data_IF_302899184666
#
_entry.id   IF_302899184666
#
_cell.length_a   1.000
_cell.length_b   1.000
_cell.length_c   1.000
_cell.angle_alpha   90.00
_cell.angle_beta   90.00
_cell.angle_gamma   90.00
#
_symmetry.space_group_name_H-M   'P 1'
#
loop_
_entity.id
_entity.type
_entity.pdbx_description
1 polymer ?
#
# COMPACT_ATOMS: atom_id res chain seq x y z
N UNK A 1 -21.27 -11.51 20.78
CA UNK A 1 -20.11 -11.23 21.58
C UNK A 1 -19.56 -11.42 20.42
N UNK A 2 -18.12 -10.87 20.25
CA UNK A 2 -17.12 -10.83 19.04
C UNK A 2 -16.01 -11.56 18.73
N UNK A 3 -15.70 -12.05 17.97
CA UNK A 3 -14.73 -13.07 17.60
C UNK A 3 -13.19 -12.74 17.49
N UNK A 4 -12.48 -12.73 19.25
CA UNK A 4 -11.34 -12.17 18.63
C UNK A 4 -10.37 -13.51 18.20
N UNK A 5 -9.28 -13.36 17.07
CA UNK A 5 -8.93 -13.72 16.56
C UNK A 5 -7.69 -14.14 17.50
N UNK A 6 -6.88 -13.05 17.94
CA UNK A 6 -5.63 -12.96 19.10
C UNK A 6 -6.20 -13.55 20.13
N UNK A 7 -7.08 -13.31 20.32
CA UNK A 7 -7.28 -14.11 21.94
C UNK A 7 -7.39 -15.40 21.86
N UNK A 8 -8.03 -15.83 20.73
CA UNK A 8 -8.37 -16.95 20.24
C UNK A 8 -6.99 -18.02 20.11
N UNK A 9 -6.38 -17.85 19.00
CA UNK A 9 -5.21 -18.40 18.56
C UNK A 9 -3.50 -17.92 18.70
N UNK A 10 -3.43 -16.70 19.71
CA UNK A 10 -2.10 -16.41 19.95
C UNK A 10 -1.94 -16.41 21.52
N UNK A 11 -2.91 -16.42 22.82
CA UNK A 11 -2.92 -16.29 23.98
C UNK A 11 -2.95 -15.05 24.39
N UNK A 12 -3.11 -13.98 23.56
CA UNK A 12 -3.25 -12.22 23.59
C UNK A 12 -4.07 -12.40 24.70
N UNK A 13 -3.63 -11.67 26.08
CA UNK A 13 -4.23 -11.73 27.46
C UNK A 13 -4.44 -9.51 27.20
N UNK A 14 -5.98 -9.32 27.55
CA UNK A 14 -6.08 -7.81 27.31
C UNK A 14 -5.15 -7.35 28.55
N UNK A 15 -4.49 -6.49 28.23
CA UNK A 15 -3.34 -5.94 29.25
C UNK A 15 -4.53 -4.64 29.64
N UNK A 16 -4.51 -3.95 30.84
CA UNK A 16 -5.42 -2.54 30.96
C UNK A 16 -4.70 -1.59 30.30
N UNK A 17 -3.69 -1.61 29.95
CA UNK A 17 -3.33 -0.80 29.32
C UNK A 17 -3.12 -1.01 27.61
N UNK A 18 -4.23 -0.28 26.87
CA UNK A 18 -4.34 -0.87 25.43
C UNK A 18 -5.72 -0.69 25.09
N UNK A 19 -6.25 -0.34 23.64
CA UNK A 19 -6.86 -0.27 23.01
C UNK A 19 -7.95 -1.34 23.55
N UNK A 20 -9.40 -1.07 23.55
CA UNK A 20 -10.29 -1.82 24.10
C UNK A 20 -11.25 -2.09 23.50
N UNK A 21 -11.55 -1.59 21.92
CA UNK A 21 -12.63 -1.99 21.20
C UNK A 21 -12.04 -2.24 19.44
N UNK A 22 -12.10 -2.85 18.70
CA UNK A 22 -11.77 -3.20 17.65
C UNK A 22 -11.08 -1.74 16.85
N UNK A 23 -12.25 -1.10 17.23
CA UNK A 23 -11.77 -0.11 15.95
C UNK A 23 -10.49 1.21 17.03
N UNK A 24 -10.40 0.83 18.55
CA UNK A 24 -9.58 1.54 18.79
C UNK A 24 -8.12 0.41 18.97
N UNK A 25 -8.23 -0.98 18.21
CA UNK A 25 -7.23 -1.36 18.34
C UNK A 25 -6.56 -1.24 16.70
N UNK A 26 -7.55 -1.16 15.61
CA UNK A 26 -7.29 -0.87 14.61
C UNK A 26 -6.15 0.59 14.15
N UNK A 27 -7.31 1.90 14.85
CA UNK A 27 -6.46 3.18 15.25
C UNK A 27 -4.93 3.28 15.69
N UNK A 28 -5.49 2.34 16.69
CA UNK A 28 -3.94 2.48 17.50
C UNK A 28 -2.38 1.31 16.57
N UNK A 29 -3.61 0.48 15.45
CA UNK A 29 -2.44 -0.53 14.79
C UNK A 29 -2.01 0.75 13.88
N UNK A 30 -3.02 1.49 13.18
CA UNK A 30 -2.88 2.74 12.22
C UNK A 30 -1.72 3.79 12.92
N UNK A 31 -1.99 4.22 13.75
CA UNK A 31 -1.12 5.60 14.90
C UNK A 31 0.10 5.37 15.36
N UNK A 32 0.26 3.24 15.47
CA UNK A 32 1.79 3.16 16.25
C UNK A 32 2.13 1.82 16.24
N UNK A 33 1.05 0.66 16.27
CA UNK A 33 1.45 -0.71 16.13
C UNK A 33 1.53 -0.52 18.10
N UNK A 34 1.23 -1.64 18.52
CA UNK A 34 1.24 -2.03 20.19
C UNK A 34 2.62 -1.48 20.61
N UNK A 35 3.36 -1.61 19.21
CA UNK A 35 5.45 -1.60 19.95
C UNK A 35 5.55 0.59 19.81
N UNK A 36 4.48 0.78 19.25
CA UNK A 36 4.73 2.75 19.34
C UNK A 36 5.41 3.67 19.86
N UNK A 37 5.12 3.24 21.19
CA UNK A 37 5.82 3.91 22.32
C UNK A 37 6.96 3.37 22.85
N UNK A 38 7.53 1.96 22.59
CA UNK A 38 8.77 1.62 22.76
C UNK A 38 9.27 2.18 21.42
N UNK A 39 8.89 1.95 20.34
CA UNK A 39 9.65 2.58 18.75
C UNK A 39 10.28 3.63 19.52
N UNK A 40 9.19 5.05 19.83
CA UNK A 40 9.23 6.01 19.92
C UNK A 40 10.50 6.54 21.06
N UNK A 41 10.72 5.70 21.77
CA UNK A 41 11.53 5.87 22.93
C UNK A 41 12.70 5.65 22.09
N UNK A 42 13.23 4.57 21.36
CA UNK A 42 14.26 4.25 20.39
C UNK A 42 14.58 5.38 19.73
N UNK A 43 13.95 5.76 18.86
CA UNK A 43 13.97 7.37 18.00
C UNK A 43 14.51 8.62 18.82
N UNK A 44 13.64 8.87 20.22
CA UNK A 44 14.33 9.78 21.01
C UNK A 44 15.99 9.93 21.23
N UNK A 45 16.10 8.63 21.37
CA UNK A 45 17.68 8.18 21.42
C UNK A 45 18.38 8.43 20.70
N UNK A 46 17.81 8.34 19.39
CA UNK A 46 18.29 8.33 18.07
C UNK A 46 18.70 9.73 17.77
N UNK A 47 17.60 10.28 17.87
CA UNK A 47 17.60 12.23 17.52
C UNK A 47 18.83 12.66 18.38
N UNK A 48 18.30 12.20 20.10
CA UNK A 48 19.79 12.46 20.93
C UNK A 48 20.67 12.62 20.42
N UNK A 49 21.14 11.09 20.16
CA UNK A 49 22.68 11.03 19.67
C UNK A 49 23.03 11.84 18.46
N UNK A 50 22.11 12.15 17.86
CA UNK A 50 22.20 13.36 16.40
C UNK A 50 22.40 14.14 16.53
N UNK A 51 22.32 14.64 17.67
CA UNK A 51 21.80 16.24 18.55
C UNK A 51 20.95 16.74 17.68
N UNK A 52 19.97 16.12 17.42
CA UNK A 52 18.57 16.85 16.47
C UNK A 52 17.54 16.41 17.47
N UNK A 53 16.47 17.23 17.70
CA UNK A 53 15.11 17.66 17.67
C UNK A 53 14.57 15.95 17.35
N UNK A 54 13.26 15.14 18.03
CA UNK A 54 12.27 14.45 17.14
C UNK A 54 12.12 14.52 15.79
N UNK A 55 11.84 15.90 15.95
CA UNK A 55 10.79 15.96 14.57
C UNK A 55 11.72 16.63 13.25
N UNK A 56 13.03 17.08 13.32
CA UNK A 56 14.35 17.04 12.77
C UNK A 56 14.81 15.60 12.45
N UNK A 57 14.95 15.14 13.45
CA UNK A 57 15.29 13.81 13.21
C UNK A 57 14.83 12.92 12.50
N UNK A 58 13.20 12.77 12.08
CA UNK A 58 12.20 12.21 11.57
C UNK A 58 12.57 12.56 10.04
N UNK A 59 12.74 13.60 9.93
CA UNK A 59 12.66 14.08 8.51
C UNK A 59 14.17 13.62 7.92
N UNK A 60 15.23 12.80 8.51
CA UNK A 60 16.87 12.37 7.70
C UNK A 60 16.49 10.76 7.56
N UNK A 61 17.65 10.73 6.49
CA UNK A 61 17.47 9.50 6.20
C UNK A 61 17.80 8.03 7.08
N UNK A 62 18.03 8.60 8.64
CA UNK A 62 17.65 8.01 9.67
C UNK A 62 16.78 7.27 10.16
N UNK A 63 15.69 8.62 10.44
CA UNK A 63 14.23 8.41 10.72
C UNK A 63 13.95 6.10 10.68
N UNK A 64 14.17 5.75 9.28
CA UNK A 64 13.34 4.59 9.34
C UNK A 64 14.14 3.66 9.85
N UNK A 65 15.47 3.79 9.06
CA UNK A 65 16.41 2.78 9.87
C UNK A 65 16.45 2.65 11.51
N UNK A 66 16.11 3.92 11.79
CA UNK A 66 16.21 3.91 13.70
C UNK A 66 14.85 3.19 13.90
N UNK A 67 13.84 3.57 13.41
CA UNK A 67 12.88 2.62 13.71
C UNK A 67 12.30 1.15 13.45
N UNK A 68 13.45 0.94 12.58
CA UNK A 68 13.64 -1.01 12.03
C UNK A 68 14.29 -1.34 13.22
N UNK A 69 15.76 -0.59 13.52
CA UNK A 69 16.28 -1.00 14.52
C UNK A 69 15.56 -1.00 16.02
N UNK A 70 14.92 -0.37 16.05
CA UNK A 70 14.26 0.08 17.53
C UNK A 70 13.39 -1.52 17.48
N UNK A 71 12.55 -2.09 16.42
CA UNK A 71 11.76 -3.44 16.07
C UNK A 71 12.81 -4.63 16.28
N UNK A 72 13.57 -4.51 15.97
CA UNK A 72 15.09 -5.69 16.01
C UNK A 72 15.08 -5.65 17.75
N UNK A 73 15.34 -4.54 18.41
CA UNK A 73 15.99 -4.46 19.86
C UNK A 73 14.93 -5.03 20.86
N UNK A 74 13.61 -4.47 20.47
CA UNK A 74 12.71 -4.56 20.88
C UNK A 74 11.93 -6.11 21.17
N UNK A 75 12.00 -6.66 19.94
CA UNK A 75 11.60 -8.10 20.03
C UNK A 75 12.59 -8.91 19.54
N UNK A 76 13.99 -8.58 20.09
CA UNK A 76 15.03 -9.94 20.35
C UNK A 76 15.40 -10.35 18.92
N UNK A 77 14.29 -10.11 17.67
CA UNK A 77 14.15 -10.79 16.30
C UNK A 77 15.64 -9.80 15.43
N UNK A 78 16.06 -10.05 14.53
CA UNK A 78 16.84 -10.00 13.15
C UNK A 78 15.55 -9.45 12.12
N UNK A 79 14.74 -8.68 12.67
CA UNK A 79 13.87 -8.66 11.24
C UNK A 79 14.32 -7.98 10.05
N UNK A 80 15.32 -6.81 10.43
CA UNK A 80 15.24 -5.86 9.62
C UNK A 80 17.24 -5.68 9.53
N UNK A 81 17.47 -6.14 8.19
CA UNK A 81 18.89 -5.71 7.91
C UNK A 81 19.60 -4.26 8.04
N UNK A 82 19.79 -3.72 9.44
CA UNK A 82 20.17 -2.49 9.69
C UNK A 82 20.91 -1.96 10.24
N UNK A 83 22.24 -1.50 10.45
CA UNK A 83 23.12 -1.10 11.34
C UNK A 83 22.99 -0.05 12.24
N UNK A 84 23.50 -0.31 13.13
CA UNK A 84 23.64 1.41 14.32
C UNK A 84 24.05 2.76 13.55
N UNK A 85 24.98 2.23 12.51
CA UNK A 85 25.23 3.60 11.55
C UNK A 85 24.03 4.69 10.63
N UNK A 86 23.68 3.47 10.26
CA UNK A 86 22.42 3.74 9.45
C UNK A 86 21.06 4.49 10.54
N UNK A 87 21.19 3.75 11.97
CA UNK A 87 19.87 4.58 12.52
C UNK A 87 20.40 5.58 12.93
N UNK A 88 22.02 6.18 13.52
CA UNK A 88 22.06 6.70 14.21
C UNK A 88 23.18 8.08 13.76
N UNK A 89 23.86 8.20 12.26
CA UNK A 89 24.42 8.58 11.84
C UNK A 89 23.74 9.23 10.35
N UNK A 90 23.20 10.16 10.17
CA UNK A 90 22.08 10.87 8.80
C UNK A 90 23.38 10.62 7.45
N UNK A 91 24.18 11.16 7.65
CA UNK A 91 25.40 11.18 6.73
C UNK A 91 25.62 9.45 6.08
N UNK A 92 25.88 8.81 7.30
CA UNK A 92 26.49 7.20 7.03
C UNK A 92 24.50 6.32 6.47
N UNK A 93 23.76 7.07 7.21
CA UNK A 93 22.36 6.30 6.43
C UNK A 93 22.18 6.97 4.84
N UNK A 94 22.82 8.02 4.73
CA UNK A 94 22.13 8.84 3.17
C UNK A 94 23.56 8.06 2.36
N UNK A 95 24.88 7.55 2.73
CA UNK A 95 25.81 6.99 2.10
C UNK A 95 25.39 5.73 1.51
N UNK A 96 25.15 5.07 3.12
CA UNK A 96 24.49 3.16 2.51
C UNK A 96 23.64 3.59 1.37
N UNK A 97 22.32 4.06 1.41
CA UNK A 97 21.34 4.37 0.59
C UNK A 97 21.45 4.79 -0.84
N UNK A 98 22.82 5.20 -0.64
CA UNK A 98 23.29 5.86 -2.32
C UNK A 98 24.46 4.70 -2.83
N UNK A 99 24.63 4.21 -1.75
CA UNK A 99 25.44 3.23 -2.24
C UNK A 99 24.95 1.26 -2.60
N UNK A 100 23.71 1.43 -1.74
CA UNK A 100 22.69 0.14 -2.09
C UNK A 100 22.55 0.78 -3.40
N UNK A 101 22.93 -0.49 -4.90
CA UNK A 101 22.81 -0.56 -5.74
C UNK A 101 21.40 -0.24 -6.32
N UNK A 102 21.33 0.84 -6.82
CA UNK A 102 19.94 0.59 -7.97
C UNK A 102 20.21 -0.61 -8.61
N UNK A 103 19.14 -2.18 -8.36
CA UNK A 103 18.67 -3.06 -9.48
C UNK A 103 19.80 -3.74 -8.90
N UNK A 104 20.56 -4.29 -7.62
CA UNK A 104 21.07 -5.77 -7.69
C UNK A 104 19.59 -6.48 -6.71
N UNK A 105 18.93 -5.64 -6.21
CA UNK A 105 17.58 -6.63 -5.75
C UNK A 105 16.58 -6.43 -6.34
N UNK A 106 15.72 -8.04 -6.40
CA UNK A 106 14.70 -8.66 -7.53
C UNK A 106 13.64 -7.52 -6.69
N UNK A 107 13.43 -6.42 -6.81
CA UNK A 107 11.99 -5.87 -6.06
C UNK A 107 10.47 -6.01 -6.86
N UNK A 108 10.16 -6.79 -5.92
CA UNK A 108 8.11 -6.65 -6.15
C UNK A 108 7.09 -6.38 -5.40
N UNK A 109 6.79 -4.74 -6.43
CA UNK A 109 5.42 -3.89 -6.14
C UNK A 109 4.44 -4.69 -5.94
N UNK A 110 3.79 -5.20 -4.95
CA UNK A 110 2.57 -6.24 -4.71
C UNK A 110 1.35 -5.29 -4.62
N UNK A 111 1.76 -4.03 -4.49
CA UNK A 111 0.56 -3.86 -4.38
C UNK A 111 0.00 -2.43 -5.36
N UNK A 112 0.18 -2.40 -6.20
CA UNK A 112 0.31 -1.13 -7.60
C UNK A 112 -1.66 -1.34 -7.92
N UNK A 113 -1.70 -0.03 -7.99
CA UNK A 113 -2.99 0.36 -8.23
C UNK A 113 -2.99 2.10 -9.37
N UNK A 114 -4.01 2.07 -10.14
CA UNK A 114 -3.80 2.99 -11.04
C UNK A 114 -5.23 4.00 -10.86
N UNK A 115 -5.08 5.35 -10.57
CA UNK A 115 -6.63 5.40 -10.30
C UNK A 115 -6.89 7.02 -11.43
N UNK A 116 -6.65 6.71 -12.80
CA UNK A 116 -7.34 7.08 -13.78
C UNK A 116 -7.38 6.39 -14.83
N UNK A 117 -9.06 6.40 -14.76
CA UNK A 117 -10.13 5.32 -16.18
C UNK A 117 -9.72 6.31 -17.13
N UNK A 118 -9.94 5.75 -18.47
CA UNK A 118 -9.38 6.31 -19.59
C UNK A 118 -10.38 7.46 -20.08
N UNK A 119 -12.06 7.12 -19.59
CA UNK A 119 -13.39 7.78 -19.33
C UNK A 119 -13.39 8.77 -18.36
N UNK A 120 -12.16 8.62 -17.21
CA UNK A 120 -12.43 9.19 -15.95
C UNK A 120 -13.58 8.93 -15.45
N UNK A 121 -13.72 9.96 -14.08
CA UNK A 121 -14.76 10.04 -13.01
C UNK A 121 -15.51 11.00 -13.20
N UNK A 122 -16.79 11.20 -13.29
CA UNK A 122 -17.99 12.24 -13.49
C UNK A 122 -18.95 11.85 -12.68
N UNK A 123 -19.22 12.73 -11.72
CA UNK A 123 -20.01 12.52 -10.34
C UNK A 123 -21.73 12.79 -11.06
N UNK A 124 -22.31 11.96 -10.51
CA UNK A 124 -23.95 11.47 -11.19
C UNK A 124 -23.79 10.68 -12.65
N UNK A 125 -23.15 10.83 -13.34
CA UNK A 125 -22.93 10.18 -14.43
C UNK A 125 -22.63 8.76 -15.09
N UNK A 126 -21.15 8.54 -14.09
CA UNK A 126 -20.70 7.63 -14.22
C UNK A 126 -19.97 6.89 -13.32
N UNK A 127 -20.29 8.11 -12.04
CA UNK A 127 -19.63 8.11 -10.78
C UNK A 127 -20.51 8.18 -9.36
N UNK A 128 -20.99 7.51 -8.47
CA UNK A 128 -21.58 7.81 -7.38
C UNK A 128 -21.37 9.20 -6.55
N UNK A 129 -21.85 9.46 -5.45
CA UNK A 129 -21.14 10.40 -4.66
C UNK A 129 -20.03 9.92 -3.31
N UNK A 130 -20.71 8.64 -3.40
CA UNK A 130 -19.78 7.49 -2.59
C UNK A 130 -18.21 7.55 -3.45
N UNK A 131 -18.46 6.67 -4.32
CA UNK A 131 -17.43 6.71 -5.28
C UNK A 131 -16.46 8.24 -5.49
N UNK A 132 -16.54 8.58 -5.86
CA UNK A 132 -16.35 10.08 -6.06
C UNK A 132 -15.26 10.70 -4.72
N UNK A 133 -15.90 10.01 -3.36
CA UNK A 133 -15.28 10.74 -2.10
C UNK A 133 -13.89 9.50 -2.30
N UNK A 134 -13.62 8.72 -2.99
CA UNK A 134 -12.38 7.97 -3.33
C UNK A 134 -11.50 8.43 -3.43
N UNK A 135 -12.21 8.65 -5.05
CA UNK A 135 -11.30 9.28 -5.87
C UNK A 135 -10.67 10.87 -5.65
N UNK A 136 -11.45 11.59 -4.67
CA UNK A 136 -10.90 12.61 -4.45
C UNK A 136 -9.81 12.23 -3.38
N UNK A 137 -10.04 11.67 -2.44
CA UNK A 137 -8.74 10.91 -1.23
C UNK A 137 -7.37 10.68 -2.13
N UNK A 138 -7.92 9.90 -3.07
CA UNK A 138 -6.71 9.61 -3.85
C UNK A 138 -6.03 10.65 -4.97
N UNK A 139 -6.89 11.84 -5.33
CA UNK A 139 -6.48 12.95 -5.91
C UNK A 139 -5.50 13.81 -4.70
N UNK A 140 -6.38 13.89 -3.48
CA UNK A 140 -5.20 14.95 -2.63
C UNK A 140 -4.05 14.08 -2.40
N UNK A 141 -3.78 12.65 -2.10
CA UNK A 141 -2.76 11.73 -2.11
C UNK A 141 -1.57 12.47 -2.89
N UNK A 142 -2.15 12.29 -4.23
CA UNK A 142 -1.51 12.53 -5.59
C UNK A 142 -0.67 13.62 -5.53
N UNK A 143 -1.36 14.99 -5.37
CA UNK A 143 -1.07 16.31 -4.79
C UNK A 143 -0.15 16.45 -3.67
N UNK A 144 -0.19 15.70 -2.90
CA UNK A 144 0.49 15.96 -1.26
C UNK A 144 1.91 15.12 -1.50
N UNK A 145 2.11 13.98 -2.54
CA UNK A 145 3.44 13.28 -3.01
C UNK A 145 4.19 14.25 -4.25
N UNK A 146 3.32 15.26 -4.69
CA UNK A 146 3.91 16.03 -5.80
C UNK A 146 3.54 15.35 -7.34
N UNK A 147 2.42 14.99 -7.45
CA UNK A 147 1.48 14.51 -8.71
C UNK A 147 0.72 16.17 -8.81
N UNK A 148 0.84 17.31 -9.88
CA UNK A 148 0.62 18.66 -10.18
C UNK A 148 -1.18 18.11 -10.50
N UNK A 149 -1.33 17.28 -10.97
CA UNK A 149 -2.79 17.39 -11.88
C UNK A 149 -3.40 15.37 -10.80
N UNK A 150 -2.77 15.12 -9.48
CA UNK A 150 -3.38 14.36 -8.72
C UNK A 150 -3.66 12.89 -9.54
N UNK A 151 -5.17 12.52 -9.41
CA UNK A 151 -5.59 11.48 -9.91
C UNK A 151 -5.26 11.20 -11.42
N UNK A 152 -5.46 12.42 -12.21
CA UNK A 152 -5.21 12.31 -13.75
C UNK A 152 -4.01 11.92 -14.17
N UNK A 153 -2.63 12.03 -13.40
CA UNK A 153 -1.53 11.44 -13.80
C UNK A 153 -1.36 10.47 -13.36
N UNK A 154 -1.97 9.79 -12.88
CA UNK A 154 -1.98 8.55 -12.43
C UNK A 154 -2.63 7.43 -13.97
N UNK A 155 -2.46 7.55 -15.13
CA UNK A 155 -2.34 7.01 -16.49
C UNK A 155 -1.69 5.65 -16.66
N UNK A 156 -2.16 4.77 -17.41
CA UNK A 156 -1.18 3.69 -18.15
C UNK A 156 0.00 3.70 -18.31
N UNK A 157 0.10 5.13 -18.94
CA UNK A 157 1.58 5.66 -19.74
C UNK A 157 2.41 6.26 -18.05
N UNK A 158 1.93 6.80 -17.35
CA UNK A 158 2.61 6.93 -16.42
C UNK A 158 2.76 6.46 -15.25
N UNK A 159 1.66 5.30 -14.91
CA UNK A 159 2.01 4.33 -14.36
C UNK A 159 3.35 3.13 -14.61
N UNK A 160 3.75 2.59 -16.04
CA UNK A 160 5.35 2.50 -16.33
C UNK A 160 6.07 3.19 -16.25
N UNK A 161 6.04 4.55 -16.43
CA UNK A 161 7.04 5.31 -16.75
C UNK A 161 7.50 5.71 -14.93
N UNK A 162 6.53 5.56 -13.94
CA UNK A 162 6.86 5.94 -12.40
C UNK A 162 6.95 5.07 -11.47
N UNK A 163 6.77 3.84 -11.90
CA UNK A 163 6.95 2.05 -11.29
C UNK A 163 7.67 1.62 -11.95
N UNK A 164 7.76 1.28 -13.22
CA UNK A 164 8.32 0.31 -13.93
C UNK A 164 9.98 1.25 -14.49
N UNK A 165 10.09 2.30 -14.76
CA UNK A 165 11.22 2.74 -15.47
C UNK A 165 11.81 3.95 -14.89
N UNK A 166 11.04 4.73 -13.72
CA UNK A 166 11.14 5.70 -12.96
C UNK A 166 11.91 4.66 -11.41
N UNK A 167 11.43 3.65 -11.32
CA UNK A 167 11.92 2.91 -10.00
C UNK A 167 12.43 1.96 -9.88
N UNK A 168 13.47 1.55 -9.05
CA UNK A 168 13.72 -0.02 -8.87
C UNK A 168 13.29 -1.36 -8.64
N UNK A 169 11.72 -1.06 -9.16
CA UNK A 169 10.25 -2.05 -8.71
C UNK A 169 10.91 -3.01 -10.22
N UNK A 170 11.60 -4.14 -9.87
CA UNK A 170 11.80 -5.47 -10.96
C UNK A 170 10.35 -6.14 -12.02
N UNK A 171 9.53 -6.58 -10.70
CA UNK A 171 8.28 -6.65 -11.24
C UNK A 171 7.15 -6.14 -10.75
N UNK A 172 6.17 -5.51 -11.05
CA UNK A 172 4.91 -4.67 -10.41
C UNK A 172 3.33 -5.88 -10.48
N UNK A 173 3.03 -6.76 -9.57
CA UNK A 173 2.38 -6.65 -9.72
C UNK A 173 0.77 -6.08 -9.42
N UNK A 174 -0.17 -5.96 -10.56
CA UNK A 174 -1.08 -4.88 -11.06
C UNK A 174 -2.33 -5.68 -10.24
N UNK A 175 -2.81 -4.76 -9.09
CA UNK A 175 -3.93 -5.13 -8.61
C UNK A 175 -5.15 -4.43 -8.97
N UNK A 176 -6.33 -4.67 -8.93
CA UNK A 176 -8.03 -4.49 -9.50
C UNK A 176 -8.38 -3.98 -8.19
N UNK A 177 -9.50 -2.75 -8.65
CA UNK A 177 -9.93 -2.46 -7.24
C UNK A 177 -11.60 -2.08 -8.22
N UNK A 178 -12.68 -2.50 -7.16
CA UNK A 178 -13.61 -2.88 -7.57
C UNK A 178 -14.86 -1.57 -7.31
N UNK A 179 -16.29 -2.19 -7.08
CA UNK A 179 -17.18 -1.58 -6.74
C UNK A 179 -17.97 -0.83 -7.59
N UNK A 180 -18.12 -1.36 -8.98
CA UNK A 180 -18.86 -1.41 -10.22
C UNK A 180 -20.22 -0.25 -9.94
N UNK A 181 -20.68 -0.83 -8.53
CA UNK A 181 -22.11 0.04 -8.31
C UNK A 181 -21.69 1.47 -8.40
N UNK A 182 -20.90 2.10 -7.51
CA UNK A 182 -20.41 3.02 -7.69
C UNK A 182 -19.42 3.71 -8.63
N UNK A 183 -19.14 3.07 -9.17
CA UNK A 183 -18.18 3.56 -10.68
C UNK A 183 -19.56 3.04 -12.05
N UNK A 184 -20.79 3.17 -11.91
CA UNK A 184 -21.34 3.53 -13.73
C UNK A 184 -21.13 1.81 -13.98
N UNK A 185 -21.31 0.79 -13.30
CA UNK A 185 -20.89 -0.31 -13.43
C UNK A 185 -20.00 -1.02 -14.01
N UNK A 186 -18.53 -0.27 -13.99
CA UNK A 186 -17.53 -0.50 -14.11
C UNK A 186 -16.58 -0.95 -12.81
N UNK A 187 -15.87 -1.37 -12.80
CA UNK A 187 -14.50 -1.09 -11.60
C UNK A 187 -13.92 0.14 -12.01
N UNK A 188 -13.49 0.79 -10.49
CA UNK A 188 -12.45 1.97 -10.50
C UNK A 188 -11.68 1.50 -11.38
N UNK A 189 -10.69 0.46 -11.15
CA UNK A 189 -10.11 -0.34 -12.05
C UNK A 189 -10.01 -1.18 -13.10
N UNK A 190 -10.32 -0.85 -14.40
CA UNK A 190 -11.38 -2.03 -15.00
C UNK A 190 -9.71 -2.61 -15.48
N UNK A 191 -10.08 -3.95 -16.27
CA UNK A 191 -9.21 -5.28 -16.32
C UNK A 191 -8.65 -4.76 -17.65
N UNK A 192 -9.32 -4.01 -18.52
CA UNK A 192 -8.68 -3.81 -19.68
C UNK A 192 -7.60 -2.93 -20.07
N UNK A 193 -7.53 -1.81 -18.24
CA UNK A 193 -6.56 -1.26 -18.40
C UNK A 193 -5.09 -1.91 -17.80
N UNK A 194 -5.63 -2.69 -17.34
CA UNK A 194 -4.62 -3.84 -16.36
C UNK A 194 -3.59 -4.61 -17.89
N UNK A 195 -4.52 -5.00 -18.89
CA UNK A 195 -4.31 -5.74 -20.05
C UNK A 195 -3.13 -4.95 -20.46
N UNK A 196 -3.57 -3.57 -20.86
CA UNK A 196 -2.93 -2.50 -21.79
C UNK A 196 -1.76 -2.62 -20.73
N UNK A 197 -1.45 -2.62 -19.84
CA UNK A 197 -0.06 -2.34 -19.02
C UNK A 197 0.69 -3.46 -19.14
N UNK A 198 -0.15 -4.91 -18.84
CA UNK A 198 0.55 -5.90 -19.18
C UNK A 198 1.28 -5.95 -20.49
N UNK A 199 0.95 -5.65 -21.29
CA UNK A 199 0.96 -5.11 -23.35
C UNK A 199 2.05 -4.33 -23.28
N UNK A 200 2.40 -3.31 -22.65
CA UNK A 200 3.42 -2.50 -22.87
C UNK A 200 4.50 -3.00 -21.91
N UNK A 201 4.34 -3.70 -20.44
CA UNK A 201 5.84 -4.55 -20.25
C UNK A 201 5.48 -5.96 -19.87
N UNK A 202 5.41 -7.17 -21.11
CA UNK A 202 4.82 -7.77 -20.56
C UNK A 202 6.01 -8.44 -19.63
N UNK A 203 7.18 -8.52 -19.24
CA UNK A 203 8.14 -9.30 -18.18
C UNK A 203 8.63 -8.50 -17.05
N UNK A 204 7.64 -7.70 -16.68
CA UNK A 204 7.78 -6.68 -15.53
C UNK A 204 6.57 -6.56 -14.96
N UNK A 205 4.90 -7.13 -15.48
CA UNK A 205 3.84 -7.06 -14.96
C UNK A 205 3.05 -8.07 -14.92
N UNK A 206 2.97 -8.82 -13.35
CA UNK A 206 2.17 -9.27 -13.18
C UNK A 206 0.26 -8.85 -13.20
N UNK A 207 -0.51 -9.40 -13.79
CA UNK A 207 -2.16 -8.54 -13.99
C UNK A 207 -3.00 -9.76 -12.98
N UNK A 208 -3.59 -9.70 -11.77
CA UNK A 208 -4.99 -10.07 -11.13
C UNK A 208 -6.11 -9.69 -12.16
N UNK A 209 -6.80 -10.62 -11.71
CA UNK A 209 -8.01 -10.14 -11.70
C UNK A 209 -9.13 -10.10 -10.56
N UNK A 210 -9.87 -9.28 -10.59
CA UNK A 210 -10.78 -8.60 -8.76
C UNK A 210 -11.34 -7.87 -9.13
N UNK A 211 -11.86 -7.09 -8.49
CA UNK A 211 -12.97 -6.32 -8.25
C UNK A 211 -14.18 -7.07 -8.40
N UNK A 212 -14.22 -8.41 -7.95
CA UNK A 212 -15.14 -8.99 -7.14
C UNK A 212 -15.66 -8.59 -5.65
N UNK A 213 -16.69 -8.51 -5.40
CA UNK A 213 -17.49 -7.98 -4.21
C UNK A 213 -18.26 -8.77 -3.86
N UNK A 214 -18.05 -9.37 -2.19
CA UNK A 214 -19.07 -10.39 -1.78
C UNK A 214 -20.56 -10.13 -2.07
N UNK A 215 -21.11 -9.09 -2.24
CA UNK A 215 -22.70 -9.41 -2.97
C UNK A 215 -23.00 -9.39 -3.71
N UNK A 216 -22.00 -9.36 -4.93
CA UNK A 216 -22.61 -8.98 -6.21
C UNK A 216 -23.42 -10.53 -7.30
N UNK A 217 -23.40 -11.68 -6.35
CA UNK A 217 -24.09 -12.62 -6.49
C UNK A 217 -23.01 -13.84 -7.36
N UNK A 218 -23.53 -14.77 -7.72
CA UNK A 218 -22.73 -16.45 -7.87
C UNK A 218 -22.59 -16.11 -9.21
N UNK A 219 -23.59 -16.04 -10.26
CA UNK A 219 -23.59 -15.74 -11.70
C UNK A 219 -22.59 -14.58 -12.27
N UNK A 220 -22.82 -13.55 -11.57
CA UNK A 220 -21.64 -12.86 -12.24
C UNK A 220 -20.78 -12.65 -11.44
N UNK A 221 -20.26 -13.65 -10.57
CA UNK A 221 -18.58 -13.78 -10.02
C UNK A 221 -18.25 -14.69 -11.07
N UNK A 222 -18.92 -15.86 -11.05
CA UNK A 222 -18.50 -17.02 -12.15
C UNK A 222 -18.54 -16.46 -13.90
N UNK A 223 -19.54 -15.67 -14.19
CA UNK A 223 -19.21 -15.05 -15.93
C UNK A 223 -17.78 -14.22 -15.68
N UNK A 224 -17.53 -13.28 -14.85
CA UNK A 224 -16.34 -12.02 -14.39
C UNK A 224 -14.79 -13.53 -14.17
N UNK A 225 -14.90 -14.28 -13.74
CA UNK A 225 -14.03 -15.60 -13.02
C UNK A 225 -13.54 -15.96 -14.66
N UNK A 226 -14.92 -16.50 -15.59
CA UNK A 226 -14.32 -17.07 -16.62
C UNK A 226 -14.01 -15.98 -17.63
N UNK A 227 -14.45 -14.88 -17.65
CA UNK A 227 -14.06 -13.59 -18.46
C UNK A 227 -12.57 -13.70 -17.96
N UNK A 228 -12.03 -13.34 -16.82
CA UNK A 228 -10.74 -13.05 -16.37
C UNK A 228 -9.64 -13.79 -16.99
N UNK A 229 -9.99 -15.30 -17.17
CA UNK A 229 -9.20 -16.24 -17.53
C UNK A 229 -9.18 -16.43 -18.84
N UNK A 230 -10.24 -16.45 -19.58
CA UNK A 230 -10.18 -16.72 -21.05
C UNK A 230 -9.53 -15.57 -21.82
N UNK A 231 -10.41 -14.76 -21.15
CA UNK A 231 -10.00 -13.03 -22.37
C UNK A 231 -8.26 -12.50 -22.30
N UNK A 232 -8.27 -12.40 -20.19
CA UNK A 232 -7.09 -11.82 -19.96
C UNK A 232 -5.80 -12.39 -19.65
N UNK A 233 -6.59 -13.98 -19.13
CA UNK A 233 -5.07 -14.86 -18.87
C UNK A 233 -4.64 -13.95 -17.48
N UNK A 234 -5.58 -13.99 -16.67
CA UNK A 234 -4.77 -13.49 -15.02
C UNK A 234 -3.96 -14.91 -14.87
N UNK A 235 -2.68 -14.03 -14.26
CA UNK A 235 -2.07 -14.61 -13.13
C UNK A 235 -2.27 -15.23 -11.69
N UNK A 236 -4.01 -14.59 -11.16
CA UNK A 236 -4.26 -14.51 -9.88
C UNK A 236 -5.23 -13.91 -9.39
N UNK A 237 -5.60 -13.88 -8.21
CA UNK A 237 -7.05 -13.21 -7.85
C UNK A 237 -6.56 -12.38 -6.71
N UNK A 238 -7.33 -11.39 -6.74
CA UNK A 238 -7.39 -10.43 -5.53
C UNK A 238 -8.81 -10.02 -5.02
N UNK A 239 -9.34 -10.99 -3.64
CA UNK A 239 -10.26 -10.05 -3.63
C UNK A 239 -10.86 -9.37 -1.88
N UNK A 240 -11.74 -8.64 -2.39
CA UNK A 240 -12.11 -7.70 -1.36
C UNK A 240 -13.06 -8.58 -0.45
N UNK A 241 -12.82 -8.47 0.95
CA UNK A 241 -14.26 -9.22 2.20
C UNK A 241 -14.80 -7.93 2.64
N UNK A 242 -14.84 -7.31 1.96
CA UNK A 242 -16.33 -5.63 2.02
C UNK A 242 -16.45 -5.35 0.16
N UNK A 243 -17.58 -4.55 0.42
CA UNK A 243 -18.00 -3.58 -0.72
C UNK A 243 -18.79 -2.28 -0.61
N UNK A 244 -18.57 -1.75 -1.28
CA UNK A 244 -19.60 -0.49 -1.28
C UNK A 244 -21.43 -0.55 -0.71
N UNK A 245 -21.75 -1.44 -0.28
CA UNK A 245 -22.91 -1.54 0.34
C UNK A 245 -22.87 -1.52 1.92
#
# INVERSE_FOLDING_TARGET
>A
MEFNVFEHFKGYQRTTSGPRTPEEQGTAFFLGGHLGPQISEHIDASAARSGLSRRSFLGTASALPAAMLAVNKITGMRFFDVTEAEAYEPAAAKEIKVNRKPGQDFIVDAHTHICTRQDGYIPGVNTSERGMWFVQLLDDLGKAMGLPNGTKDMTVENFGKLILEGSDTSVAIFNPFGFREDYGGKDMIPIEEQAEVKRRWPTRTVMLGGGLTPNQGLSETLERLTMFVEKYQISGLKLYTFDST
#
